data_IF_350051873577
#
_entry.id   IF_350051873577
#
_cell.length_a   1.000
_cell.length_b   1.000
_cell.length_c   1.000
_cell.angle_alpha   90.00
_cell.angle_beta   90.00
_cell.angle_gamma   90.00
#
_symmetry.space_group_name_H-M   'P 1'
#
loop_
_entity.id
_entity.type
_entity.pdbx_description
1 polymer ?
#
# COMPACT_ATOMS: atom_id res chain seq x y z
N UNK A 1 -19.73 43.85 -16.75
CA UNK A 1 -19.94 42.69 -18.25
C UNK A 1 -18.59 41.47 -17.86
N UNK A 2 -17.68 41.47 -16.89
CA UNK A 2 -16.39 40.75 -17.18
C UNK A 2 -16.48 39.88 -15.44
N UNK A 3 -17.50 40.44 -14.63
CA UNK A 3 -17.98 39.96 -13.49
C UNK A 3 -18.93 38.72 -13.45
N UNK A 4 -19.93 39.11 -14.23
CA UNK A 4 -20.70 37.92 -14.18
C UNK A 4 -20.06 36.85 -15.14
N UNK A 5 -19.20 36.41 -15.41
CA UNK A 5 -18.54 35.55 -16.81
C UNK A 5 -17.51 34.65 -15.10
N UNK A 6 -17.07 34.95 -14.07
CA UNK A 6 -15.70 34.51 -13.33
C UNK A 6 -16.72 33.47 -11.91
N UNK A 7 -16.23 32.02 -12.16
CA UNK A 7 -17.04 31.20 -11.35
C UNK A 7 -15.88 30.86 -10.61
N UNK A 8 -16.32 30.90 -9.23
CA UNK A 8 -15.69 30.21 -8.64
C UNK A 8 -15.57 28.64 -8.11
N UNK A 9 -14.41 27.51 -7.78
CA UNK A 9 -14.85 26.04 -7.71
C UNK A 9 -13.73 26.11 -6.57
N UNK A 10 -14.34 25.09 -5.49
CA UNK A 10 -14.24 24.43 -4.82
C UNK A 10 -14.96 23.02 -4.91
N UNK A 11 -13.51 22.12 -5.28
CA UNK A 11 -14.43 20.76 -5.97
C UNK A 11 -14.29 19.94 -4.10
N UNK A 12 -14.98 19.08 -3.96
CA UNK A 12 -14.89 18.20 -3.38
C UNK A 12 -13.96 17.21 -3.69
N UNK A 13 -13.03 16.55 -2.97
CA UNK A 13 -12.03 15.58 -3.10
C UNK A 13 -12.01 13.86 -2.46
N UNK A 14 -12.58 13.19 -3.20
CA UNK A 14 -12.70 12.07 -2.00
C UNK A 14 -11.10 11.16 -2.50
N UNK A 15 -10.43 11.07 -1.93
CA UNK A 15 -9.46 9.73 -1.82
C UNK A 15 -9.83 8.12 -0.74
N UNK A 16 -9.92 7.32 -2.02
CA UNK A 16 -10.19 5.89 -1.73
C UNK A 16 -9.34 4.54 -2.04
N UNK A 17 -8.90 3.77 -1.23
CA UNK A 17 -8.26 2.97 -1.86
C UNK A 17 -8.71 1.85 -3.15
N UNK A 18 -8.22 1.73 -3.85
CA UNK A 18 -8.69 0.39 -4.93
C UNK A 18 -7.31 -0.27 -4.79
N UNK A 19 -7.28 -1.50 -4.46
CA UNK A 19 -6.09 -2.39 -4.91
C UNK A 19 -4.65 -1.89 -4.02
N UNK A 20 -4.38 -2.00 -5.16
CA UNK A 20 -2.72 -1.63 -4.71
C UNK A 20 -2.71 0.43 -5.47
N UNK A 21 -3.19 0.89 -5.90
CA UNK A 21 -3.44 2.19 -5.75
C UNK A 21 -4.67 3.18 -5.10
N UNK A 22 -4.22 4.35 -5.00
CA UNK A 22 -5.28 5.37 -4.37
C UNK A 22 -5.63 6.33 -5.22
N UNK A 23 -7.12 5.99 -5.43
CA UNK A 23 -8.10 6.56 -6.38
C UNK A 23 -8.18 8.79 -5.37
N UNK A 24 -7.85 9.34 -6.18
CA UNK A 24 -8.38 10.95 -5.81
C UNK A 24 -9.33 10.99 -7.19
N UNK A 25 -10.82 11.35 -6.51
CA UNK A 25 -11.37 12.14 -7.01
C UNK A 25 -11.72 13.47 -6.75
N UNK A 26 -11.99 14.16 -7.90
CA UNK A 26 -12.48 15.90 -8.31
C UNK A 26 -13.99 15.49 -8.65
N UNK A 27 -15.01 16.33 -7.30
CA UNK A 27 -16.42 16.72 -7.83
C UNK A 27 -16.56 18.06 -8.04
N UNK A 28 -16.67 18.65 -9.12
CA UNK A 28 -16.90 19.64 -9.39
C UNK A 28 -18.38 20.46 -9.40
N UNK A 29 -19.30 20.60 -9.05
CA UNK A 29 -20.87 20.05 -8.64
C UNK A 29 -21.05 20.71 -9.38
N UNK A 30 -20.60 21.59 -10.48
CA UNK A 30 -21.42 22.75 -11.04
C UNK A 30 -20.51 22.45 -13.06
N UNK A 31 -19.36 21.49 -13.28
CA UNK A 31 -19.04 21.55 -14.57
C UNK A 31 -19.68 19.89 -14.93
N UNK A 32 -19.57 19.95 -16.19
CA UNK A 32 -19.83 18.75 -16.98
C UNK A 32 -18.99 17.77 -16.89
N UNK A 33 -18.54 16.78 -16.96
CA UNK A 33 -17.95 15.62 -17.41
C UNK A 33 -16.50 16.14 -17.61
N UNK A 34 -16.54 16.66 -19.45
CA UNK A 34 -15.83 17.01 -20.25
C UNK A 34 -15.47 18.27 -19.28
N UNK A 35 -15.49 19.11 -19.00
CA UNK A 35 -15.23 20.09 -18.33
C UNK A 35 -14.38 20.06 -17.37
N UNK A 36 -14.56 19.13 -16.10
CA UNK A 36 -14.23 18.20 -15.29
C UNK A 36 -12.89 17.58 -15.34
N UNK A 37 -12.22 17.24 -16.91
CA UNK A 37 -11.43 16.96 -17.11
C UNK A 37 -10.28 18.03 -18.00
N UNK A 38 -10.89 18.97 -18.31
CA UNK A 38 -9.89 20.19 -18.68
C UNK A 38 -9.95 21.06 -17.02
N UNK A 39 -11.06 20.71 -16.49
CA UNK A 39 -10.46 21.95 -14.67
C UNK A 39 -9.49 20.70 -14.47
N UNK A 40 -9.23 19.93 -14.12
CA UNK A 40 -8.17 18.38 -13.85
C UNK A 40 -6.97 19.15 -14.49
N UNK A 41 -7.01 18.90 -15.47
CA UNK A 41 -5.82 19.53 -16.42
C UNK A 41 -5.13 20.81 -15.88
N UNK A 42 -6.10 21.73 -16.17
CA UNK A 42 -5.36 23.03 -15.97
C UNK A 42 -4.81 22.82 -14.47
N UNK A 43 -5.42 22.49 -13.54
CA UNK A 43 -5.00 22.35 -12.38
C UNK A 43 -3.38 21.48 -11.57
N UNK A 44 -3.27 20.56 -12.79
CA UNK A 44 -2.16 19.78 -12.81
C UNK A 44 -1.13 20.43 -13.59
N UNK A 45 -1.75 21.41 -14.32
CA UNK A 45 -0.34 22.59 -15.26
C UNK A 45 -0.31 23.52 -14.17
N UNK A 46 -0.57 24.41 -12.72
CA UNK A 46 -1.05 24.84 -12.13
C UNK A 46 -1.25 26.48 -12.86
N UNK A 47 -2.32 26.02 -13.60
CA UNK A 47 -3.24 27.20 -14.16
C UNK A 47 -3.91 27.90 -12.75
N UNK A 48 -4.32 29.02 -12.83
CA UNK A 48 -4.53 29.75 -11.31
C UNK A 48 -6.66 29.98 -12.99
N UNK A 49 -6.60 29.16 -13.65
CA UNK A 49 -7.85 29.49 -14.26
C UNK A 49 -8.15 28.66 -15.24
N UNK A 50 -9.07 27.95 -16.01
CA UNK A 50 -9.68 27.52 -17.22
C UNK A 50 -11.10 28.05 -17.81
N UNK A 51 -10.89 28.13 -19.19
CA UNK A 51 -12.35 28.47 -19.81
C UNK A 51 -13.34 27.09 -20.23
N UNK A 52 -13.94 27.16 -19.75
CA UNK A 52 -15.15 26.21 -19.72
C UNK A 52 -15.91 26.59 -21.17
N UNK A 53 -16.76 25.07 -21.82
CA UNK A 53 -17.08 25.08 -23.14
C UNK A 53 -18.15 26.17 -23.16
N UNK A 54 -19.02 26.43 -22.48
CA UNK A 54 -20.16 27.84 -22.13
C UNK A 54 -19.17 29.34 -21.97
N UNK A 55 -17.90 29.46 -22.31
CA UNK A 55 -17.33 30.83 -21.97
C UNK A 55 -16.92 31.25 -20.77
N UNK A 56 -17.31 30.57 -20.04
CA UNK A 56 -16.97 31.14 -18.57
C UNK A 56 -15.81 31.06 -17.69
N UNK A 57 -15.55 32.16 -17.27
CA UNK A 57 -14.13 31.86 -16.60
C UNK A 57 -13.77 30.94 -15.06
N UNK A 58 -13.69 29.73 -15.56
CA UNK A 58 -13.40 29.10 -14.29
C UNK A 58 -12.10 29.27 -12.98
N UNK A 59 -12.20 29.39 -11.87
CA UNK A 59 -11.18 29.84 -11.04
C UNK A 59 -11.11 28.96 -10.07
N UNK A 60 -9.65 28.89 -9.47
CA UNK A 60 -9.78 27.94 -8.27
C UNK A 60 -9.86 28.54 -7.19
N UNK A 61 -10.03 27.88 -5.58
CA UNK A 61 -9.73 28.77 -4.66
C UNK A 61 -8.10 28.24 -4.46
N UNK A 62 -7.88 28.70 -3.22
CA UNK A 62 -6.43 28.24 -2.64
C UNK A 62 -6.05 26.75 -1.95
N UNK A 63 -7.24 26.57 -1.45
CA UNK A 63 -7.22 25.14 -0.78
C UNK A 63 -6.81 24.21 -2.18
N UNK A 64 -7.53 24.44 -2.85
CA UNK A 64 -7.49 23.60 -4.33
C UNK A 64 -6.32 23.44 -5.14
N UNK A 65 -5.46 24.46 -5.08
CA UNK A 65 -4.46 24.65 -5.36
C UNK A 65 -3.41 24.11 -4.54
N UNK A 66 -3.33 24.28 -3.31
CA UNK A 66 -2.39 23.51 -2.56
C UNK A 66 -2.99 21.76 -2.40
N UNK A 67 -3.79 21.45 -2.56
CA UNK A 67 -4.51 20.31 -3.08
C UNK A 67 -3.59 19.76 -4.52
N UNK A 68 -3.94 20.32 -5.07
CA UNK A 68 -3.18 20.34 -6.76
C UNK A 68 -1.37 19.78 -6.55
N UNK A 69 -1.07 21.01 -5.79
CA UNK A 69 0.61 20.83 -5.68
C UNK A 69 1.22 19.90 -4.90
N UNK A 70 -0.11 19.36 -4.10
CA UNK A 70 0.58 18.43 -3.18
C UNK A 70 0.82 17.22 -4.33
N UNK A 71 -0.45 17.06 -4.80
CA UNK A 71 -0.49 15.58 -5.72
C UNK A 71 -0.06 15.41 -6.54
N UNK A 72 1.07 17.04 -7.67
CA UNK A 72 1.50 16.97 -8.30
C UNK A 72 3.41 16.26 -7.88
N UNK A 73 3.16 17.00 -6.45
CA UNK A 73 4.39 16.62 -5.67
C UNK A 73 4.90 14.99 -5.49
N UNK A 74 3.46 14.83 -5.02
CA UNK A 74 3.44 13.00 -5.15
C UNK A 74 3.55 12.09 -6.40
N UNK A 75 3.34 12.94 -7.34
CA UNK A 75 3.81 12.21 -9.01
C UNK A 75 2.39 11.97 -9.14
N UNK A 76 1.22 12.42 -8.98
CA UNK A 76 -0.35 11.62 -9.31
C UNK A 76 -0.32 11.25 -10.57
N UNK A 77 -1.44 10.38 -11.43
CA UNK A 77 -1.24 10.08 -12.70
C UNK A 77 -2.85 10.56 -12.78
N UNK A 78 -3.03 11.41 -14.35
CA UNK A 78 -4.63 11.97 -14.59
C UNK A 78 -4.78 9.83 -14.76
N UNK A 79 -6.37 9.71 -14.65
CA UNK A 79 -6.68 8.41 -14.72
C UNK A 79 -7.76 8.55 -15.69
N UNK A 80 -8.24 9.98 -15.70
CA UNK A 80 -9.56 9.82 -16.83
C UNK A 80 -11.22 10.64 -15.56
N UNK A 81 -11.93 11.22 -16.42
CA UNK A 81 -13.08 11.53 -15.68
C UNK A 81 -13.07 12.12 -14.55
N UNK A 82 -12.13 13.57 -14.24
CA UNK A 82 -11.76 13.57 -12.97
C UNK A 82 -11.38 13.16 -12.03
N UNK A 83 -10.51 11.88 -12.36
CA UNK A 83 -9.85 10.82 -11.55
C UNK A 83 -8.08 10.68 -11.82
N UNK A 84 -7.15 11.23 -10.77
CA UNK A 84 -5.90 11.13 -10.69
C UNK A 84 -5.40 9.63 -9.60
N UNK A 85 -4.57 9.15 -9.90
CA UNK A 85 -4.30 7.81 -9.10
C UNK A 85 -2.99 8.08 -8.85
N UNK A 86 -2.24 7.29 -7.47
CA UNK A 86 -1.23 7.41 -6.54
C UNK A 86 -1.19 5.74 -6.08
N UNK A 87 0.18 5.45 -6.39
CA UNK A 87 0.17 4.01 -5.52
C UNK A 87 0.12 4.14 -4.11
N UNK A 88 -0.41 3.01 -3.63
CA UNK A 88 -0.68 3.06 -2.06
C UNK A 88 0.92 3.30 -0.98
N UNK A 89 2.13 3.11 -1.23
CA UNK A 89 2.80 3.27 -0.67
C UNK A 89 3.10 4.91 -0.42
N UNK A 90 2.28 6.17 -1.08
CA UNK A 90 2.04 7.23 -0.99
C UNK A 90 0.91 7.63 0.28
N UNK A 91 0.42 6.54 0.43
CA UNK A 91 -0.63 6.08 1.29
C UNK A 91 -0.84 7.60 2.80
N UNK A 92 0.61 7.80 3.24
CA UNK A 92 1.00 7.99 4.57
C UNK A 92 1.71 9.61 4.04
N UNK A 93 2.27 9.62 2.76
CA UNK A 93 2.37 11.01 2.33
C UNK A 93 1.13 11.98 2.40
N UNK A 94 0.15 11.26 1.66
CA UNK A 94 -1.28 11.53 1.32
C UNK A 94 -2.27 12.38 2.46
N UNK A 95 -2.22 11.21 2.90
CA UNK A 95 -2.62 11.87 4.20
C UNK A 95 -2.17 13.27 4.96
N UNK A 96 -0.43 13.13 5.23
CA UNK A 96 -0.54 14.51 5.57
C UNK A 96 -0.37 15.67 5.15
N UNK A 97 -0.08 15.68 3.69
CA UNK A 97 -0.67 16.82 2.91
C UNK A 97 -1.76 17.33 2.75
N UNK A 98 -2.93 16.55 2.91
CA UNK A 98 -4.40 16.88 2.69
C UNK A 98 -4.91 16.83 4.00
N UNK A 99 -4.59 16.25 4.80
CA UNK A 99 -5.36 15.77 6.53
C UNK A 99 -5.96 17.26 7.03
N UNK A 100 -5.59 18.20 6.50
CA UNK A 100 -5.75 19.89 6.91
C UNK A 100 -6.74 20.55 6.27
N UNK A 101 -7.19 19.31 4.95
CA UNK A 101 -8.19 20.54 4.44
C UNK A 101 -9.61 19.94 4.48
N UNK A 102 -10.55 20.59 4.84
CA UNK A 102 -11.52 20.70 5.23
C UNK A 102 -12.43 20.14 3.63
N UNK A 103 -12.28 20.19 2.57
CA UNK A 103 -12.58 19.95 1.26
C UNK A 103 -12.34 18.42 0.93
N UNK A 104 -11.60 17.43 1.51
CA UNK A 104 -11.08 16.13 1.48
C UNK A 104 -11.49 15.11 2.22
N UNK A 105 -11.95 14.27 1.67
CA UNK A 105 -12.73 13.26 2.13
C UNK A 105 -12.17 11.41 1.59
N UNK A 106 -11.84 11.03 3.43
CA UNK A 106 -11.18 9.84 3.36
C UNK A 106 -11.84 8.62 3.14
N UNK A 107 -11.96 7.47 2.12
CA UNK A 107 -12.60 6.16 2.76
C UNK A 107 -12.19 5.82 3.95
N UNK A 108 -13.13 5.22 4.50
CA UNK A 108 -12.63 4.17 6.02
C UNK A 108 -11.14 3.12 5.75
N UNK A 109 -11.31 2.99 4.44
CA UNK A 109 -10.23 1.61 4.12
C UNK A 109 -8.90 2.45 3.81
N UNK A 110 -8.84 3.95 3.33
CA UNK A 110 -7.57 4.28 3.17
C UNK A 110 -6.96 4.89 4.63
N UNK A 111 -8.31 5.17 5.54
CA UNK A 111 -7.80 5.96 6.75
C UNK A 111 -7.38 4.93 8.12
N UNK A 112 -7.91 3.44 7.77
CA UNK A 112 -7.94 1.95 8.40
C UNK A 112 -5.70 2.02 7.66
N UNK A 113 -5.68 2.30 6.48
CA UNK A 113 -4.05 1.88 5.74
C UNK A 113 -3.51 2.92 6.43
N UNK A 114 -3.44 4.02 6.45
CA UNK A 114 -2.75 5.39 6.62
C UNK A 114 -2.36 4.94 8.83
N UNK A 115 -3.46 4.46 9.14
CA UNK A 115 -3.43 3.99 10.53
C UNK A 115 -2.28 2.90 10.83
N UNK A 116 -2.68 1.85 10.25
CA UNK A 116 -1.76 0.76 10.22
C UNK A 116 -0.13 0.96 9.91
N UNK A 117 -0.09 1.89 8.86
CA UNK A 117 1.19 1.84 8.30
C UNK A 117 1.78 3.09 9.61
N UNK A 118 1.59 3.69 10.29
CA UNK A 118 1.86 4.80 11.60
C UNK A 118 2.07 4.20 12.60
N UNK A 119 1.25 3.00 12.72
CA UNK A 119 0.54 2.25 14.22
C UNK A 119 0.45 0.54 13.71
N UNK A 120 1.85 -0.17 13.26
CA UNK A 120 1.56 -1.76 12.99
C UNK A 120 0.88 -2.45 13.96
N UNK A 121 0.87 -1.76 15.23
CA UNK A 121 0.22 -2.61 16.73
C UNK A 121 -1.38 -2.45 16.42
N UNK A 122 -1.82 -1.58 15.81
CA UNK A 122 -3.17 -1.05 15.28
C UNK A 122 -3.97 -2.55 14.71
N UNK A 123 -3.20 -3.17 13.97
CA UNK A 123 -3.33 -4.58 12.51
C UNK A 123 -3.63 -5.64 13.72
N UNK A 124 -4.47 -6.43 13.60
CA UNK A 124 -4.81 -7.60 14.65
C UNK A 124 -3.37 -8.37 14.60
N UNK A 125 -2.90 -9.58 15.19
CA UNK A 125 -2.67 -10.69 15.76
C UNK A 125 -2.83 -11.63 15.25
N UNK A 126 -2.13 -11.83 13.89
CA UNK A 126 -3.14 -13.16 13.39
C UNK A 126 -2.83 -14.75 14.25
N UNK A 127 -3.95 -16.27 14.26
CA UNK A 127 -3.48 -17.10 14.79
C UNK A 127 -2.22 -18.07 14.35
N UNK A 128 -1.46 -18.19 14.57
CA UNK A 128 -0.08 -18.91 14.46
C UNK A 128 -0.10 -20.07 14.90
N UNK A 129 0.83 -20.98 14.31
CA UNK A 129 1.34 -22.56 15.09
C UNK A 129 2.47 -22.50 14.80
N UNK A 130 3.44 -22.51 16.08
CA UNK A 130 4.43 -22.54 16.07
C UNK A 130 5.30 -23.59 17.45
N UNK A 131 5.56 -23.79 17.79
CA UNK A 131 6.29 -25.01 18.90
C UNK A 131 7.03 -23.98 20.17
N UNK A 132 6.68 -22.75 19.87
CA UNK A 132 7.55 -21.75 20.75
C UNK A 132 6.54 -21.21 21.30
N UNK A 133 6.99 -20.34 22.34
CA UNK A 133 5.99 -19.22 23.09
C UNK A 133 6.95 -17.84 22.04
N UNK A 134 6.25 -17.00 21.47
CA UNK A 134 7.05 -15.78 20.79
C UNK A 134 7.17 -14.97 22.62
N UNK A 135 8.03 -14.04 22.19
CA UNK A 135 7.88 -12.39 23.33
C UNK A 135 7.42 -11.58 22.41
N UNK A 136 6.80 -10.26 23.12
CA UNK A 136 5.68 -9.45 23.06
C UNK A 136 6.68 -8.96 21.78
N UNK A 137 7.69 -8.67 21.58
CA UNK A 137 8.66 -8.09 20.65
C UNK A 137 8.13 -8.90 18.95
N UNK A 138 8.36 -9.86 19.33
CA UNK A 138 8.15 -11.05 18.04
C UNK A 138 6.91 -11.04 17.65
N UNK A 139 6.08 -11.25 18.65
CA UNK A 139 4.88 -10.68 17.75
C UNK A 139 4.13 -9.96 17.66
N UNK A 140 4.76 -8.36 18.13
CA UNK A 140 4.68 -7.49 17.16
C UNK A 140 5.84 -7.56 15.81
N UNK A 141 6.32 -7.97 15.79
CA UNK A 141 7.18 -8.74 14.09
C UNK A 141 6.28 -9.33 13.32
N UNK A 142 5.33 -10.28 13.90
CA UNK A 142 4.62 -10.94 13.70
C UNK A 142 3.40 -10.36 13.17
N UNK A 143 2.62 -9.58 13.54
CA UNK A 143 1.97 -8.68 13.17
C UNK A 143 2.04 -7.93 12.32
N UNK A 144 3.27 -6.95 11.83
CA UNK A 144 3.54 -6.15 11.19
C UNK A 144 4.06 -7.03 9.98
N UNK A 145 4.56 -8.13 10.18
CA UNK A 145 4.62 -8.64 8.55
C UNK A 145 3.22 -8.87 8.26
N UNK A 146 2.30 -9.09 9.38
CA UNK A 146 0.77 -10.00 8.64
C UNK A 146 0.18 -8.45 7.65
N UNK A 147 0.43 -7.16 8.72
CA UNK A 147 0.23 -6.17 7.99
C UNK A 147 0.34 -5.93 6.35
N UNK A 148 1.48 -6.28 6.51
CA UNK A 148 1.93 -5.85 5.08
C UNK A 148 1.82 -6.72 4.32
N UNK A 149 1.46 -8.29 4.35
CA UNK A 149 1.12 -9.26 3.77
C UNK A 149 -0.34 -8.40 3.38
N UNK A 150 -0.99 -8.53 4.27
CA UNK A 150 -2.61 -7.72 4.04
C UNK A 150 -2.64 -6.89 2.89
N UNK A 151 -1.92 -5.84 3.18
CA UNK A 151 -1.35 -4.35 2.08
C UNK A 151 -0.81 -4.86 0.64
N UNK A 152 -0.21 -6.18 0.71
CA UNK A 152 0.52 -6.61 -0.42
C UNK A 152 1.83 -5.46 -0.17
N UNK A 153 2.33 -5.46 0.43
CA UNK A 153 3.67 -4.28 0.65
C UNK A 153 4.68 -5.69 1.04
N UNK A 154 6.15 -5.28 0.77
CA UNK A 154 7.12 -5.96 1.16
C UNK A 154 7.61 -4.87 2.31
N UNK A 155 8.47 -5.73 2.83
CA UNK A 155 9.65 -5.35 4.34
C UNK A 155 10.78 -5.52 4.33
N UNK A 156 11.42 -5.22 5.52
CA UNK A 156 13.11 -5.25 5.74
C UNK A 156 12.58 -5.66 7.35
N UNK A 157 12.71 -6.92 8.12
CA UNK A 157 12.59 -6.99 9.21
C UNK A 157 14.08 -6.84 9.38
N UNK A 158 14.52 -5.59 10.65
CA UNK A 158 16.08 -5.20 10.30
C UNK A 158 16.23 -5.14 12.07
N UNK A 159 15.25 -6.25 12.75
CA UNK A 159 16.29 -6.56 13.92
C UNK A 159 17.27 -7.35 14.49
N UNK A 160 18.29 -6.66 15.73
CA UNK A 160 19.05 -7.30 15.83
C UNK A 160 19.72 -8.59 15.98
N UNK A 161 20.67 -9.10 15.84
CA UNK A 161 21.65 -10.47 15.38
C UNK A 161 20.47 -10.98 17.19
N UNK A 162 20.43 -12.57 16.74
CA UNK A 162 19.49 -12.81 18.06
C UNK A 162 18.77 -12.57 18.40
N UNK A 163 17.98 -12.13 18.08
CA UNK A 163 16.32 -11.47 18.45
C UNK A 163 15.39 -12.67 17.80
N UNK A 164 15.78 -13.76 16.72
CA UNK A 164 14.34 -14.84 16.51
C UNK A 164 14.10 -14.49 15.14
N UNK A 165 14.20 -13.56 14.40
CA UNK A 165 14.02 -13.38 12.70
C UNK A 165 13.49 -14.56 12.20
N UNK A 166 14.09 -15.64 12.53
CA UNK A 166 13.33 -16.41 11.44
C UNK A 166 12.07 -17.10 12.34
N UNK A 167 12.51 -16.73 13.46
CA UNK A 167 11.14 -17.81 14.36
C UNK A 167 10.19 -16.80 14.07
N UNK A 168 10.26 -15.16 13.93
CA UNK A 168 9.19 -14.36 13.70
C UNK A 168 8.89 -14.58 12.01
N UNK A 169 9.59 -15.12 11.05
CA UNK A 169 9.21 -15.42 9.84
C UNK A 169 8.39 -16.94 9.83
N UNK A 170 8.97 -18.02 10.51
CA UNK A 170 8.06 -19.14 10.49
C UNK A 170 7.12 -18.81 10.88
N UNK A 171 6.36 -18.09 12.00
CA UNK A 171 5.12 -17.51 12.72
C UNK A 171 4.59 -16.87 11.99
N UNK A 172 5.12 -15.89 11.34
CA UNK A 172 3.96 -15.42 10.34
C UNK A 172 3.70 -16.78 8.78
N UNK A 173 4.53 -17.32 8.45
CA UNK A 173 4.42 -18.10 7.41
C UNK A 173 3.33 -19.40 8.29
N UNK A 174 3.75 -19.75 9.20
CA UNK A 174 2.93 -21.11 9.51
C UNK A 174 1.16 -20.16 9.54
N UNK A 175 1.13 -18.61 10.01
CA UNK A 175 -0.60 -18.19 10.13
C UNK A 175 -0.86 -18.16 8.92
N UNK A 176 -0.27 -17.95 7.88
CA UNK A 176 -0.40 -17.15 6.40
C UNK A 176 -0.66 -18.30 5.12
N UNK A 177 0.08 -19.48 5.16
CA UNK A 177 0.49 -20.33 4.23
C UNK A 177 -0.46 -21.12 3.96
N UNK A 178 -1.81 -20.66 2.93
CA UNK A 178 -2.67 -21.50 2.51
C UNK A 178 -2.36 -22.53 1.84
N UNK A 179 -3.46 -23.94 1.56
CA UNK A 179 -3.07 -25.32 0.74
C UNK A 179 -2.61 -25.18 -1.10
N UNK A 180 -1.88 -25.48 -1.49
CA UNK A 180 -1.70 -25.03 -2.67
C UNK A 180 -0.78 -23.79 -2.98
N UNK A 181 -0.50 -23.25 -1.53
CA UNK A 181 0.43 -21.80 -1.65
C UNK A 181 2.12 -22.10 -1.86
N UNK A 182 2.91 -21.59 -2.39
CA UNK A 182 4.63 -22.04 -2.05
C UNK A 182 5.10 -20.52 -1.81
N UNK A 183 6.09 -20.97 -0.79
CA UNK A 183 7.02 -20.21 -0.48
C UNK A 183 8.47 -20.01 -0.64
N UNK A 184 9.10 -19.25 -1.41
CA UNK A 184 10.22 -19.31 -1.45
C UNK A 184 11.24 -18.53 -0.88
N UNK A 185 12.56 -19.44 -0.02
CA UNK A 185 13.59 -19.04 1.24
C UNK A 185 14.79 -18.86 0.51
N UNK A 186 15.13 -17.86 -0.07
CA UNK A 186 16.13 -17.60 -0.44
C UNK A 186 17.68 -17.03 0.43
N UNK A 187 18.69 -18.11 1.03
CA UNK A 187 19.99 -17.44 1.79
C UNK A 187 21.06 -17.91 1.61
N UNK A 188 22.37 -17.22 2.59
CA UNK A 188 23.48 -18.34 1.92
C UNK A 188 22.85 -19.60 2.38
N UNK A 189 23.99 -20.17 1.21
CA UNK A 189 24.42 -21.48 1.87
C UNK A 189 24.45 -22.52 2.73
N UNK A 190 25.39 -21.97 3.40
CA UNK A 190 25.87 -21.91 4.62
C UNK A 190 24.71 -21.48 5.56
N UNK A 191 23.35 -21.10 5.79
CA UNK A 191 22.25 -21.19 6.29
C UNK A 191 21.28 -21.80 5.87
N UNK A 192 21.59 -22.35 4.73
CA UNK A 192 20.05 -23.25 4.22
C UNK A 192 19.55 -24.22 5.35
N UNK A 193 20.79 -25.43 6.06
CA UNK A 193 20.27 -26.32 6.71
C UNK A 193 19.62 -25.84 8.13
N UNK A 194 20.10 -24.42 8.73
CA UNK A 194 19.60 -23.89 9.82
C UNK A 194 18.03 -23.48 9.61
N UNK A 195 17.69 -22.52 8.62
CA UNK A 195 16.54 -23.05 8.08
C UNK A 195 15.56 -23.93 8.11
N UNK A 196 16.16 -25.21 7.31
CA UNK A 196 15.40 -26.79 7.08
C UNK A 196 15.03 -26.87 8.87
N UNK A 197 16.25 -26.68 9.48
CA UNK A 197 16.08 -27.49 11.07
C UNK A 197 15.45 -26.61 12.17
N UNK A 198 15.24 -25.21 11.57
CA UNK A 198 14.40 -24.00 12.84
C UNK A 198 12.94 -24.62 12.27
N UNK A 199 12.39 -24.84 10.98
CA UNK A 199 11.02 -25.11 10.49
C UNK A 199 10.59 -26.45 11.29
N UNK A 200 11.51 -27.41 10.69
CA UNK A 200 11.41 -29.06 11.44
C UNK A 200 11.21 -28.58 13.24
N UNK A 201 11.76 -27.91 14.09
CA UNK A 201 12.26 -27.67 15.56
C UNK A 201 10.41 -26.75 15.85
N UNK A 202 10.39 -25.72 14.92
CA UNK A 202 9.29 -24.16 15.65
C UNK A 202 8.20 -24.74 14.38
N UNK A 203 7.91 -25.17 13.63
CA UNK A 203 7.27 -25.53 12.76
C UNK A 203 6.76 -26.84 11.90
N UNK A 204 6.51 -28.17 12.42
CA UNK A 204 6.86 -29.57 11.60
C UNK A 204 5.54 -29.50 11.14
N UNK A 205 4.41 -28.90 10.72
CA UNK A 205 3.40 -29.19 10.37
C UNK A 205 3.52 -28.66 8.79
N UNK A 206 4.86 -28.04 8.18
CA UNK A 206 5.25 -27.24 6.85
C UNK A 206 6.44 -28.19 6.55
N UNK A 207 5.60 -28.25 5.17
CA UNK A 207 6.19 -29.14 4.34
C UNK A 207 7.20 -28.40 3.40
N UNK A 208 8.48 -28.52 4.12
CA UNK A 208 10.03 -28.02 4.12
C UNK A 208 11.17 -28.65 2.43
N UNK A 209 11.26 -28.06 1.54
CA UNK A 209 12.54 -29.10 1.07
C UNK A 209 13.61 -28.06 0.24
N UNK A 210 14.45 -28.63 0.71
CA UNK A 210 15.98 -28.05 -0.02
C UNK A 210 16.36 -28.51 -1.23
N UNK A 211 16.41 -27.16 -2.27
CA UNK A 211 16.91 -26.92 -3.18
C UNK A 211 18.05 -26.96 -3.35
N UNK A 212 19.31 -27.28 -3.54
CA UNK A 212 21.00 -27.45 -2.93
C UNK A 212 21.25 -28.25 -3.74
N UNK A 213 22.72 -28.03 -4.49
CA UNK A 213 23.61 -28.93 -5.26
C UNK A 213 23.39 -28.56 -6.46
N UNK A 214 23.36 -29.56 -7.17
CA UNK A 214 23.50 -29.91 -9.13
C UNK A 214 22.27 -29.24 -9.24
N UNK A 215 22.06 -28.69 -10.38
CA UNK A 215 21.24 -28.16 -11.70
C UNK A 215 20.02 -29.07 -11.30
N UNK A 216 20.29 -30.53 -12.16
CA UNK A 216 18.94 -31.59 -12.18
C UNK A 216 18.03 -31.86 -11.05
N UNK A 217 19.20 -32.02 -9.61
CA UNK A 217 18.43 -32.01 -8.78
C UNK A 217 17.70 -31.12 -7.83
N UNK A 218 18.24 -29.82 -8.54
CA UNK A 218 17.50 -28.84 -7.48
C UNK A 218 16.02 -28.79 -8.60
N UNK A 219 15.95 -29.36 -10.11
CA UNK A 219 14.83 -29.14 -10.77
C UNK A 219 13.53 -30.08 -10.26
N UNK A 220 14.67 -31.04 -10.09
CA UNK A 220 13.36 -32.37 -9.15
C UNK A 220 12.45 -31.75 -7.98
N UNK A 221 13.63 -31.66 -7.36
CA UNK A 221 12.88 -30.56 -6.29
C UNK A 221 11.86 -29.54 -6.41
N UNK A 222 12.51 -28.89 -7.08
CA UNK A 222 11.25 -27.39 -7.52
C UNK A 222 9.71 -28.07 -7.98
N UNK A 223 10.14 -29.29 -8.79
CA UNK A 223 9.30 -30.14 -9.61
C UNK A 223 8.29 -30.90 -8.62
N UNK A 224 8.73 -31.23 -7.44
CA UNK A 224 7.92 -31.82 -6.41
C UNK A 224 6.95 -30.61 -5.82
N UNK A 225 5.67 -31.05 -5.29
CA UNK A 225 4.81 -30.22 -4.48
C UNK A 225 5.38 -29.78 -3.12
N UNK A 226 6.35 -29.22 -2.93
CA UNK A 226 6.58 -28.49 -1.13
C UNK A 226 5.75 -27.45 -1.14
N UNK A 227 5.19 -26.77 0.33
CA UNK A 227 4.85 -25.64 0.34
C UNK A 227 6.18 -25.08 1.01
N UNK A 228 7.38 -24.86 0.89
CA UNK A 228 8.49 -24.19 1.58
C UNK A 228 9.96 -24.79 0.44
#
# INVERSE_FOLDING_TARGET
VLRDLRVEQSPQVQVERQGNLLDISFDFSSLDDEDVDNALAALMESSPYFINRSGQLIVFDEATHRISESLKTLRARYSGKGHLELHQLTAYQLMDALSESDSVRFSKDFQLLTQHLSKPETFDLPTYKVEAGLRPYQEKGVQWLSMLHHYGFGGILADDMGLGKTLQTIAYLSAHLEEGQRVLVLSPSSLIYNWQDEFKKFAPQLDVAVSYGLKPKRDDIIAEDHQI
#
